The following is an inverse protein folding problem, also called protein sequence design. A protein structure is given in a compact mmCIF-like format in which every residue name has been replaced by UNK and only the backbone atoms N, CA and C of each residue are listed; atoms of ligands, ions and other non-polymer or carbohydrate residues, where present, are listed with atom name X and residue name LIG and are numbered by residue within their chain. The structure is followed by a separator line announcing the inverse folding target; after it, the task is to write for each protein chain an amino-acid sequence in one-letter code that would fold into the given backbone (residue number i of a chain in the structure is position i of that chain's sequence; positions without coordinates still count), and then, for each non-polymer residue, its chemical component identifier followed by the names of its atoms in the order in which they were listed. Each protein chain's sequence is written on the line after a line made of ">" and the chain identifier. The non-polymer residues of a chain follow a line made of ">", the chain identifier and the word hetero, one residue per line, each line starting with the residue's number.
data_IF_882302837994
#
_entry.id   IF_882302837994
#
_cell.length_a   1.000
_cell.length_b   1.000
_cell.length_c   1.000
_cell.angle_alpha   90.00
_cell.angle_beta   90.00
_cell.angle_gamma   90.00
#
_symmetry.space_group_name_H-M   'P 1'
#
loop_
_entity.id
_entity.type
_entity.pdbx_description
1 polymer ?
#
# COMPACT_ATOMS: atom_id res chain seq x y z
N UNK A 1 -12.16 34.73 -14.31
CA UNK A 1 -11.95 34.39 -15.80
C UNK A 1 -12.89 33.46 -16.06
N UNK A 2 -13.53 33.52 -17.97
CA UNK A 2 -14.93 33.13 -18.54
C UNK A 2 -14.37 31.44 -18.43
N UNK A 3 -14.65 30.60 -18.04
CA UNK A 3 -14.90 29.45 -18.08
C UNK A 3 -15.54 29.06 -19.37
N UNK A 4 -14.75 28.89 -20.48
CA UNK A 4 -14.96 28.66 -22.33
C UNK A 4 -15.70 27.18 -21.74
N UNK A 5 -17.28 27.69 -22.07
CA UNK A 5 -17.96 26.09 -22.04
C UNK A 5 -18.11 25.29 -23.71
N UNK A 6 -17.54 24.22 -23.08
CA UNK A 6 -17.12 22.79 -23.89
C UNK A 6 -18.69 23.19 -24.70
N UNK A 7 -18.96 23.46 -25.71
CA UNK A 7 -20.06 22.75 -26.76
C UNK A 7 -20.35 21.02 -26.61
N UNK A 8 -21.20 20.84 -25.36
CA UNK A 8 -21.42 19.42 -25.25
C UNK A 8 -22.08 17.98 -26.43
N UNK A 9 -22.66 19.24 -27.30
CA UNK A 9 -23.52 18.78 -28.47
C UNK A 9 -22.39 18.44 -29.54
N UNK A 10 -21.38 19.06 -29.47
CA UNK A 10 -20.17 18.72 -30.44
C UNK A 10 -19.23 17.64 -30.34
N UNK A 11 -19.08 16.85 -29.13
CA UNK A 11 -18.06 16.15 -28.62
C UNK A 11 -19.15 14.52 -29.17
N UNK A 12 -18.01 13.60 -29.55
CA UNK A 12 -18.74 12.26 -30.08
C UNK A 12 -17.46 11.83 -29.44
N UNK A 13 -17.78 10.04 -29.90
CA UNK A 13 -17.09 9.05 -29.34
C UNK A 13 -16.57 9.05 -28.39
N UNK A 14 -15.17 8.60 -28.36
CA UNK A 14 -14.39 8.31 -26.60
C UNK A 14 -14.17 9.50 -25.92
N UNK A 15 -14.05 10.66 -26.58
CA UNK A 15 -13.75 11.58 -26.33
C UNK A 15 -14.40 12.56 -25.53
N UNK A 16 -16.06 12.21 -25.76
CA UNK A 16 -17.77 12.63 -25.41
C UNK A 16 -17.61 11.31 -24.07
N UNK A 17 -17.22 9.90 -24.08
CA UNK A 17 -17.23 9.25 -22.98
C UNK A 17 -16.42 9.63 -21.79
N UNK A 18 -15.35 10.57 -21.88
CA UNK A 18 -14.51 10.80 -21.21
C UNK A 18 -15.19 11.90 -20.26
N UNK A 19 -15.34 13.03 -21.02
CA UNK A 19 -16.08 13.94 -20.54
C UNK A 19 -17.10 13.97 -19.65
N UNK A 20 -18.20 12.95 -19.99
CA UNK A 20 -19.16 12.60 -19.52
C UNK A 20 -18.69 11.62 -17.84
N UNK A 21 -17.89 11.23 -17.93
CA UNK A 21 -17.40 10.04 -16.95
C UNK A 21 -16.95 11.17 -15.76
N UNK A 22 -15.72 11.96 -16.70
CA UNK A 22 -14.96 12.83 -15.41
C UNK A 22 -16.28 14.20 -14.87
N UNK A 23 -17.51 14.56 -15.76
CA UNK A 23 -18.25 15.37 -15.16
C UNK A 23 -19.29 14.73 -14.10
N UNK A 24 -19.36 12.95 -14.00
CA UNK A 24 -20.25 11.96 -13.17
C UNK A 24 -19.45 11.73 -11.84
N UNK A 25 -17.78 11.92 -11.71
CA UNK A 25 -16.69 11.55 -10.92
C UNK A 25 -16.79 12.74 -9.42
N UNK A 26 -17.11 13.68 -10.11
CA UNK A 26 -17.27 14.74 -8.93
C UNK A 26 -15.65 15.61 -9.26
N UNK A 27 -14.82 15.13 -9.69
CA UNK A 27 -13.78 15.87 -9.94
C UNK A 27 -13.92 16.87 -10.86
N UNK A 28 -13.11 18.31 -10.53
CA UNK A 28 -12.71 18.96 -11.72
C UNK A 28 -12.04 18.82 -12.85
N UNK A 29 -12.37 19.26 -14.09
CA UNK A 29 -11.43 18.76 -15.43
C UNK A 29 -9.88 18.55 -15.32
N UNK A 30 -9.38 19.77 -14.41
CA UNK A 30 -8.79 20.48 -13.65
C UNK A 30 -7.92 19.16 -13.13
N UNK A 31 -8.11 18.87 -12.06
CA UNK A 31 -8.05 17.87 -10.97
C UNK A 31 -7.97 16.15 -11.59
N UNK A 32 -8.75 16.09 -12.56
CA UNK A 32 -9.39 14.77 -13.58
C UNK A 32 -7.62 14.91 -14.21
N UNK A 33 -7.34 15.75 -15.09
CA UNK A 33 -5.94 15.59 -15.73
C UNK A 33 -4.41 15.98 -14.96
N UNK A 34 -4.78 16.22 -14.00
CA UNK A 34 -3.36 16.26 -12.65
C UNK A 34 -3.26 15.20 -12.54
N UNK A 35 -4.40 14.48 -12.08
CA UNK A 35 -4.36 12.93 -11.65
C UNK A 35 -4.17 11.87 -12.74
N UNK A 36 -4.30 12.16 -13.75
CA UNK A 36 -4.06 11.78 -15.00
C UNK A 36 -2.64 11.99 -15.69
N UNK A 37 -2.17 12.73 -14.39
CA UNK A 37 -0.39 13.34 -15.08
C UNK A 37 -0.65 14.12 -16.30
N UNK A 38 -1.10 14.73 -16.52
CA UNK A 38 -1.43 15.77 -17.94
C UNK A 38 -1.88 17.17 -17.33
N UNK A 39 -1.28 18.16 -18.34
CA UNK A 39 -1.08 19.39 -18.23
C UNK A 39 -3.10 19.56 -18.02
N UNK A 40 -3.37 20.76 -17.26
CA UNK A 40 -4.97 20.93 -17.07
C UNK A 40 -5.20 21.31 -18.59
N UNK A 41 -4.73 22.11 -19.31
CA UNK A 41 -5.07 22.30 -20.46
C UNK A 41 -5.48 21.56 -21.51
N UNK A 42 -4.79 20.35 -21.06
CA UNK A 42 -4.48 18.80 -21.98
C UNK A 42 -5.93 18.09 -22.02
N UNK A 43 -6.68 18.39 -20.74
CA UNK A 43 -8.26 17.71 -20.87
C UNK A 43 -9.14 17.94 -21.63
N UNK A 44 -9.03 19.73 -22.52
CA UNK A 44 -10.34 19.59 -23.16
C UNK A 44 -9.66 19.62 -24.72
N UNK A 45 -8.41 19.13 -25.09
CA UNK A 45 -7.80 18.40 -26.25
C UNK A 45 -8.03 17.03 -26.13
N UNK A 46 -8.02 16.46 -25.40
CA UNK A 46 -8.63 14.79 -25.07
C UNK A 46 -9.98 14.62 -25.60
N UNK A 47 -11.16 15.37 -24.69
CA UNK A 47 -12.18 15.42 -24.67
C UNK A 47 -12.88 16.18 -26.02
N UNK A 48 -12.22 16.76 -27.24
CA UNK A 48 -12.33 16.66 -28.69
C UNK A 48 -12.38 15.80 -29.42
N UNK A 49 -11.35 14.74 -29.02
CA UNK A 49 -10.72 13.83 -30.53
C UNK A 49 -12.11 12.83 -29.86
N UNK A 50 -12.53 12.42 -30.84
CA UNK A 50 -13.58 11.56 -31.08
C UNK A 50 -13.14 10.23 -31.28
N UNK A 51 -11.82 9.54 -31.52
CA UNK A 51 -11.02 8.77 -31.65
C UNK A 51 -9.96 8.88 -30.62
N UNK A 52 -9.68 8.99 -29.12
CA UNK A 52 -8.80 9.05 -28.21
C UNK A 52 -8.14 8.16 -27.57
N UNK A 53 -7.11 7.90 -27.64
CA UNK A 53 -6.05 6.91 -27.71
C UNK A 53 -6.74 6.32 -26.34
N UNK A 54 -6.70 4.79 -26.22
CA UNK A 54 -7.03 4.11 -25.17
C UNK A 54 -5.94 3.47 -24.45
N UNK A 55 -4.96 4.12 -24.34
CA UNK A 55 -3.91 4.79 -23.08
C UNK A 55 -4.30 6.09 -22.80
N UNK A 56 -4.71 6.98 -23.23
CA UNK A 56 -5.14 8.04 -22.23
C UNK A 56 -6.45 7.66 -21.87
N UNK A 57 -7.47 7.22 -22.47
CA UNK A 57 -8.70 6.96 -21.25
C UNK A 57 -8.43 6.02 -20.44
N UNK A 58 -7.48 5.10 -20.43
CA UNK A 58 -7.06 4.18 -19.30
C UNK A 58 -6.51 4.71 -17.75
N UNK A 59 -5.70 6.08 -18.11
CA UNK A 59 -5.07 6.76 -17.49
C UNK A 59 -6.40 7.97 -16.47
N UNK A 60 -7.01 8.69 -17.60
CA UNK A 60 -8.14 9.09 -16.57
C UNK A 60 -8.85 8.27 -15.90
N UNK A 61 -9.71 6.85 -16.12
CA UNK A 61 -10.14 5.71 -15.91
C UNK A 61 -9.66 5.54 -13.80
N UNK A 62 -7.97 5.37 -14.52
CA UNK A 62 -7.71 5.44 -12.56
C UNK A 62 -7.13 6.72 -11.98
N UNK A 63 -7.22 7.48 -12.78
CA UNK A 63 -7.86 8.57 -11.77
C UNK A 63 -9.11 9.77 -11.61
N UNK A 64 -9.66 8.97 -12.10
CA UNK A 64 -11.21 9.21 -11.60
C UNK A 64 -12.46 7.78 -11.03
N UNK A 65 -11.63 6.83 -10.82
CA UNK A 65 -11.85 5.63 -10.41
C UNK A 65 -13.19 5.06 -11.44
N UNK A 66 -13.35 5.49 -12.45
CA UNK A 66 -14.43 4.76 -13.48
C UNK A 66 -13.75 3.76 -14.00
N UNK A 67 -14.55 2.65 -14.81
CA UNK A 67 -14.33 1.91 -15.39
C UNK A 67 -15.00 1.92 -16.96
N UNK A 68 -14.03 2.37 -17.93
CA UNK A 68 -14.56 2.18 -19.26
C UNK A 68 -14.67 0.84 -19.76
N UNK A 69 -14.30 0.24 -19.38
CA UNK A 69 -14.03 -1.69 -20.05
C UNK A 69 -15.78 -1.72 -20.43
N UNK A 70 -16.49 -1.31 -19.54
CA UNK A 70 -18.03 -1.58 -20.15
C UNK A 70 -18.55 -1.25 -21.11
N UNK A 71 -17.86 0.01 -21.98
CA UNK A 71 -17.99 0.37 -22.77
C UNK A 71 -17.11 0.49 -24.13
N UNK A 72 -15.82 -0.26 -23.45
CA UNK A 72 -14.95 0.32 -24.37
C UNK A 72 -13.91 -1.27 -23.95
N UNK A 73 -13.88 -2.63 -23.94
CA UNK A 73 -13.33 -3.84 -23.41
C UNK A 73 -12.13 -3.69 -24.06
N UNK A 74 -11.46 -3.08 -25.15
CA UNK A 74 -9.73 -3.21 -25.50
C UNK A 74 -9.16 -2.19 -24.68
N UNK A 75 -9.89 -1.23 -24.19
CA UNK A 75 -9.26 -0.47 -23.09
C UNK A 75 -8.45 -1.40 -21.75
N UNK A 76 -8.78 -2.70 -21.39
CA UNK A 76 -8.16 -3.48 -20.60
C UNK A 76 -6.06 -3.63 -20.85
N UNK A 77 -5.79 -3.84 -22.06
CA UNK A 77 -4.61 -4.04 -22.73
C UNK A 77 -3.98 -2.87 -22.78
N UNK A 78 -4.42 -1.80 -22.20
CA UNK A 78 -3.77 -0.42 -22.46
C UNK A 78 -3.83 0.46 -21.22
N UNK A 79 -4.15 -0.45 -19.79
CA UNK A 79 -3.86 -0.43 -18.34
C UNK A 79 -2.22 -0.02 -18.59
N UNK A 80 -2.11 1.05 -17.88
CA UNK A 80 -0.74 1.59 -17.86
C UNK A 80 -0.38 0.62 -16.86
N UNK A 81 1.08 -0.32 -17.25
CA UNK A 81 1.76 -0.89 -15.84
C UNK A 81 1.87 0.00 -14.96
N UNK A 82 1.29 -0.02 -13.75
CA UNK A 82 1.40 0.60 -12.58
C UNK A 82 2.20 -0.58 -11.46
N UNK A 83 2.94 -1.54 -12.22
CA UNK A 83 3.65 -2.99 -11.89
C UNK A 83 4.69 -1.91 -10.96
N UNK A 84 5.50 -1.39 -11.87
CA UNK A 84 6.78 -0.93 -11.36
C UNK A 84 6.49 -0.09 -9.88
N UNK A 85 5.71 0.95 -10.12
CA UNK A 85 5.80 2.01 -9.23
C UNK A 85 4.99 1.29 -7.71
N UNK A 86 3.79 0.30 -8.38
CA UNK A 86 3.37 -0.38 -7.39
C UNK A 86 4.28 -1.58 -6.45
N UNK A 87 5.15 -2.00 -7.52
CA UNK A 87 5.87 -3.21 -6.82
C UNK A 87 7.05 -2.10 -5.87
N UNK A 88 7.29 -0.95 -6.54
CA UNK A 88 8.57 -0.52 -5.32
C UNK A 88 7.67 0.43 -3.81
N UNK A 89 6.77 0.62 -4.15
CA UNK A 89 6.40 0.38 -2.68
C UNK A 89 5.91 -0.49 -1.89
N UNK A 90 5.48 -1.53 -2.64
CA UNK A 90 5.22 -2.99 -2.17
C UNK A 90 6.37 -3.74 -1.77
N UNK A 91 7.59 -3.50 -2.51
CA UNK A 91 8.91 -3.90 -1.98
C UNK A 91 9.81 -3.06 -0.61
N UNK A 92 9.25 -1.51 -0.87
CA UNK A 92 9.79 -1.28 0.57
C UNK A 92 9.19 -1.64 1.92
N UNK A 93 7.66 -1.92 1.64
CA UNK A 93 6.97 -2.17 2.49
C UNK A 93 7.29 -3.48 2.75
N UNK A 94 7.50 -4.49 2.15
CA UNK A 94 8.04 -5.88 2.28
C UNK A 94 9.78 -5.56 3.47
N UNK A 95 10.55 -5.36 2.90
CA UNK A 95 11.74 -5.11 3.70
C UNK A 95 11.70 -4.13 5.08
N UNK A 96 10.34 -2.96 5.04
CA UNK A 96 10.29 -2.48 6.50
C UNK A 96 9.51 -3.58 7.26
N UNK A 97 8.86 -4.87 6.63
CA UNK A 97 8.32 -5.88 7.29
C UNK A 97 9.69 -6.87 7.75
N UNK A 98 10.15 -7.21 6.98
CA UNK A 98 11.32 -7.74 7.16
C UNK A 98 11.93 -7.36 8.26
N UNK A 99 12.69 -6.27 8.28
CA UNK A 99 13.63 -6.01 9.46
C UNK A 99 12.66 -5.49 10.46
N UNK A 100 11.10 -5.01 10.60
CA UNK A 100 10.55 -5.71 11.98
C UNK A 100 10.12 -6.73 12.50
N UNK A 101 10.35 -7.92 11.77
CA UNK A 101 10.32 -9.17 11.84
C UNK A 101 11.67 -9.66 12.29
N UNK A 102 12.81 -9.39 12.21
CA UNK A 102 14.13 -9.60 11.95
C UNK A 102 14.48 -9.28 13.89
N UNK A 103 14.07 -7.93 14.10
CA UNK A 103 14.41 -7.26 15.45
C UNK A 103 13.43 -7.72 16.21
N UNK A 104 12.37 -8.51 15.97
CA UNK A 104 11.03 -9.06 16.87
C UNK A 104 12.26 -10.18 17.60
N UNK A 105 12.55 -11.13 16.28
CA UNK A 105 13.14 -12.59 16.86
C UNK A 105 14.16 -12.39 17.67
N UNK A 106 15.23 -11.46 17.18
CA UNK A 106 16.21 -11.03 17.94
C UNK A 106 16.23 -10.73 19.47
N UNK A 107 14.79 -9.39 19.90
CA UNK A 107 14.29 -9.50 21.08
C UNK A 107 13.87 -10.71 22.16
N UNK A 108 13.67 -11.20 21.30
CA UNK A 108 12.43 -12.77 21.35
C UNK A 108 13.92 -13.34 21.96
N UNK A 109 14.65 -14.30 21.64
CA UNK A 109 15.75 -14.76 21.74
C UNK A 109 16.51 -14.47 22.94
N UNK A 110 16.82 -12.90 23.02
CA UNK A 110 17.61 -12.01 24.16
C UNK A 110 16.99 -12.24 25.26
N UNK A 111 15.49 -12.43 25.11
CA UNK A 111 14.60 -13.03 26.39
C UNK A 111 14.44 -14.45 27.12
N UNK A 112 14.84 -15.14 26.22
CA UNK A 112 14.78 -16.33 25.78
C UNK A 112 16.00 -16.84 26.89
N UNK A 113 17.28 -16.01 26.34
CA UNK A 113 18.73 -16.52 27.11
C UNK A 113 18.71 -16.05 28.39
N UNK A 114 18.14 -14.40 28.77
CA UNK A 114 17.82 -14.30 30.48
C UNK A 114 17.28 -14.56 31.24
N UNK A 115 16.02 -15.45 30.28
CA UNK A 115 14.91 -16.38 31.55
C UNK A 115 15.89 -17.51 32.14
N UNK A 116 16.80 -18.50 30.30
CA UNK A 116 17.78 -19.21 31.19
C UNK A 116 18.84 -19.06 32.01
N UNK A 117 19.57 -17.79 32.12
CA UNK A 117 20.36 -17.59 33.19
C UNK A 117 19.07 -17.21 34.50
N UNK A 118 17.91 -17.02 34.19
CA UNK A 118 17.62 -17.24 35.65
C UNK A 118 17.45 -18.05 36.67
N UNK A 119 16.62 -18.97 35.03
CA UNK A 119 16.26 -20.13 35.62
C UNK A 119 17.46 -21.27 36.51
N UNK A 120 18.57 -21.18 35.88
CA UNK A 120 20.29 -21.32 36.45
C UNK A 120 20.37 -21.00 37.42
N UNK A 121 19.96 -19.71 37.83
CA UNK A 121 20.49 -18.93 39.19
C UNK A 121 20.08 -19.65 40.47
N UNK A 122 18.39 -19.61 40.31
CA UNK A 122 17.16 -19.93 41.11
C UNK A 122 17.47 -21.65 41.43
N UNK A 123 18.00 -22.04 40.37
CA UNK A 123 18.36 -23.79 40.57
C UNK A 123 19.35 -24.14 41.82
N UNK A 124 20.65 -22.71 41.34
CA UNK A 124 21.70 -22.97 42.22
C UNK A 124 21.39 -22.76 43.31
N UNK A 125 20.60 -21.45 43.71
CA UNK A 125 20.35 -21.05 44.79
C UNK A 125 19.13 -22.35 46.00
N UNK A 126 18.50 -22.70 45.38
CA UNK A 126 17.54 -24.14 45.64
C UNK A 126 17.76 -24.95 46.47
N UNK A 127 19.28 -25.41 45.31
CA UNK A 127 20.00 -26.53 45.81
C UNK A 127 21.22 -26.13 46.79
N UNK A 128 21.50 -24.98 46.78
CA UNK A 128 22.45 -24.59 47.86
C UNK A 128 21.56 -24.30 49.40
N UNK A 129 20.06 -23.94 49.53
CA UNK A 129 19.11 -24.25 50.27
C UNK A 129 19.03 -25.74 50.83
N UNK A 130 19.06 -26.62 49.95
CA UNK A 130 18.76 -27.94 50.11
C UNK A 130 19.87 -28.57 50.59
N UNK A 131 21.19 -28.31 50.54
CA UNK A 131 21.96 -28.73 51.07
C UNK A 131 21.89 -28.20 52.28
N UNK A 132 22.31 -26.99 52.93
CA UNK A 132 22.22 -26.54 54.29
C UNK A 132 20.99 -26.75 54.64
N UNK A 133 19.78 -27.44 54.53
CA UNK A 133 18.78 -28.11 55.22
C UNK A 133 19.14 -29.19 55.55
N UNK A 134 19.26 -29.89 54.68
CA UNK A 134 20.21 -31.37 54.74
C UNK A 134 21.24 -31.38 56.34
N UNK A 135 22.38 -30.70 55.98
CA UNK A 135 23.58 -30.62 57.15
C UNK A 135 23.16 -30.05 58.50
N UNK A 136 21.85 -29.04 58.21
CA UNK A 136 21.45 -28.65 59.46
C UNK A 136 20.94 -30.14 60.26
N UNK A 137 19.71 -30.46 59.75
CA UNK A 137 18.82 -32.09 59.71
C UNK A 137 19.53 -33.22 60.32
N UNK A 138 20.66 -33.27 59.69
CA UNK A 138 21.40 -33.98 60.30
C UNK A 138 22.38 -33.88 61.62
N UNK A 139 22.60 -32.92 62.07
CA UNK A 139 23.24 -32.26 63.20
C UNK A 139 22.30 -32.24 64.22
N UNK A 140 21.08 -32.06 64.12
CA UNK A 140 19.71 -31.72 65.23
C UNK A 140 19.52 -33.49 65.57
N UNK A 141 20.27 -34.73 64.69
CA UNK A 141 20.03 -36.06 65.25
C UNK A 141 21.34 -36.60 65.85
N UNK A 142 22.24 -35.94 66.30
CA UNK A 142 23.42 -36.18 66.64
C UNK A 142 23.14 -35.48 68.55
#
# INVERSE_FOLDING_TARGET
>A
MKSGSIDVSKLKGRGKSLYVAVSQSGFSNKDAAERALYKENTFYTHVKQEFLDFKIMARYAKAIKHDFSIQYPEILSFQPDNSVEQAEKESKAYLDLQRKYTALLEKNQLMIERNAEKYAELENKHNALLAKYNSLKNNEKK
#
